data_IF_553936952275
#
_entry.id   IF_553936952275
#
_cell.length_a   1.000
_cell.length_b   1.000
_cell.length_c   1.000
_cell.angle_alpha   90.00
_cell.angle_beta   90.00
_cell.angle_gamma   90.00
#
_symmetry.space_group_name_H-M   'P 1'
#
loop_
_entity.id
_entity.type
_entity.pdbx_description
1 polymer ?
#
# COMPACT_ATOMS: atom_id res chain seq x y z
N UNK A 1 -0.59 10.63 -21.42
CA UNK A 1 -1.50 11.01 -21.26
C UNK A 1 -1.58 12.38 -20.92
N UNK A 2 -2.93 13.10 -21.47
CA UNK A 2 -2.98 14.72 -21.26
C UNK A 2 -3.46 14.80 -20.36
N UNK A 3 -2.67 15.85 -19.52
CA UNK A 3 -2.86 15.78 -18.24
C UNK A 3 -3.06 17.15 -17.49
N UNK A 4 -3.20 18.23 -18.58
CA UNK A 4 -3.43 19.64 -18.10
C UNK A 4 -4.29 20.15 -20.09
N UNK A 5 -5.27 20.75 -19.50
CA UNK A 5 -5.94 21.54 -20.64
C UNK A 5 -7.08 20.30 -20.80
N UNK A 6 -7.86 20.36 -22.15
CA UNK A 6 -8.79 19.49 -22.78
C UNK A 6 -8.18 17.85 -22.97
N UNK A 7 -8.61 17.23 -22.17
CA UNK A 7 -8.81 16.03 -22.02
C UNK A 7 -9.65 15.00 -21.93
N UNK A 8 -10.30 15.29 -22.76
CA UNK A 8 -11.71 14.58 -23.14
C UNK A 8 -13.19 15.77 -23.79
N UNK A 9 -13.08 15.21 -25.10
CA UNK A 9 -13.91 15.80 -25.57
C UNK A 9 -15.39 14.77 -26.42
N UNK A 10 -16.73 15.07 -25.81
CA UNK A 10 -17.52 14.37 -26.11
C UNK A 10 -18.89 15.34 -26.94
N UNK A 11 -19.07 15.46 -27.96
CA UNK A 11 -19.85 15.82 -28.65
C UNK A 11 -21.40 15.28 -28.34
N UNK A 12 -21.09 14.03 -28.34
CA UNK A 12 -22.92 12.98 -28.36
C UNK A 12 -23.14 14.06 -26.96
N UNK A 13 -22.82 13.78 -25.78
CA UNK A 13 -22.79 14.20 -24.69
C UNK A 13 -22.78 15.47 -24.17
N UNK A 14 -22.29 16.43 -24.79
CA UNK A 14 -22.45 17.75 -25.14
C UNK A 14 -21.35 18.23 -23.94
N UNK A 15 -19.96 17.39 -23.36
CA UNK A 15 -19.27 17.21 -22.69
C UNK A 15 -18.25 17.55 -23.23
N UNK A 16 -16.97 18.58 -22.36
CA UNK A 16 -15.88 18.73 -22.18
C UNK A 16 -15.00 19.10 -21.11
N UNK A 17 -14.35 18.06 -20.96
CA UNK A 17 -13.55 18.14 -19.77
C UNK A 17 -12.16 18.94 -20.02
N UNK A 18 -11.77 19.47 -19.03
CA UNK A 18 -10.49 20.49 -18.56
C UNK A 18 -9.86 19.68 -17.35
N UNK A 19 -8.75 19.14 -17.98
CA UNK A 19 -7.80 19.45 -16.32
C UNK A 19 -6.86 20.60 -16.10
N UNK A 20 -6.86 20.82 -14.70
CA UNK A 20 -6.32 22.21 -14.39
C UNK A 20 -5.33 21.26 -12.55
N UNK A 21 -4.37 22.27 -13.00
CA UNK A 21 -3.74 22.11 -11.73
C UNK A 21 -4.60 22.29 -10.12
N UNK A 22 -3.97 21.44 -9.10
CA UNK A 22 -4.40 21.71 -8.14
C UNK A 22 -3.86 22.54 -7.31
N UNK A 23 -2.82 23.22 -7.56
CA UNK A 23 -1.89 24.27 -7.14
C UNK A 23 -0.53 24.32 -6.25
N UNK A 24 -0.53 24.21 -4.90
CA UNK A 24 1.24 23.26 -4.30
C UNK A 24 1.00 22.41 -3.60
N UNK A 25 1.18 21.09 -3.84
CA UNK A 25 1.43 20.09 -3.27
C UNK A 25 2.19 20.10 -1.85
N UNK A 26 1.92 19.70 -0.97
CA UNK A 26 2.82 19.34 0.40
C UNK A 26 2.88 17.57 0.92
N UNK A 27 3.90 17.31 0.17
CA UNK A 27 4.54 15.75 0.16
C UNK A 27 5.18 15.41 1.61
N UNK A 28 4.41 14.74 2.44
CA UNK A 28 4.89 14.33 3.74
C UNK A 28 5.76 12.68 2.90
N UNK A 29 6.75 12.64 3.16
CA UNK A 29 7.40 11.04 2.91
C UNK A 29 7.82 10.47 3.90
N UNK A 30 7.55 9.20 4.45
CA UNK A 30 8.34 8.04 5.33
C UNK A 30 9.46 8.08 5.27
N UNK A 31 10.34 7.23 6.55
CA UNK A 31 11.77 6.84 6.69
C UNK A 31 11.91 5.67 5.61
N UNK A 32 11.09 4.13 5.45
CA UNK A 32 11.02 3.56 4.85
C UNK A 32 11.20 3.62 3.22
N UNK A 33 11.15 4.41 2.63
CA UNK A 33 11.39 5.07 1.13
C UNK A 33 12.09 6.42 1.28
N UNK A 34 13.06 6.84 1.62
CA UNK A 34 13.42 8.72 1.07
C UNK A 34 13.95 8.58 0.05
N UNK A 35 13.65 7.75 -0.82
CA UNK A 35 14.35 8.32 -2.43
C UNK A 35 13.37 7.97 -3.29
N UNK A 36 12.72 7.24 -3.12
CA UNK A 36 11.70 6.64 -4.32
C UNK A 36 10.35 7.47 -4.26
N UNK A 37 9.76 7.74 -2.81
CA UNK A 37 9.02 8.28 -2.73
C UNK A 37 8.57 9.72 -2.97
N UNK A 38 9.40 10.61 -2.55
CA UNK A 38 9.79 12.08 -3.16
C UNK A 38 9.82 12.09 -4.94
N UNK A 39 10.55 11.31 -5.28
CA UNK A 39 10.27 11.27 -6.61
C UNK A 39 8.79 10.56 -7.46
N UNK A 40 8.45 9.76 -6.70
CA UNK A 40 6.77 9.74 -7.31
C UNK A 40 5.86 10.39 -7.04
N UNK A 41 5.73 11.50 -6.19
CA UNK A 41 5.72 12.24 -5.62
C UNK A 41 5.50 13.96 -6.84
N UNK A 42 6.56 14.14 -6.73
CA UNK A 42 7.10 15.23 -7.54
C UNK A 42 6.53 14.94 -8.77
N UNK A 43 7.03 13.52 -9.23
CA UNK A 43 6.54 13.64 -10.75
C UNK A 43 4.89 13.64 -11.16
N UNK A 44 4.01 12.95 -10.12
CA UNK A 44 2.86 13.02 -10.02
C UNK A 44 2.14 14.43 -10.13
N UNK A 45 2.88 15.21 -9.41
CA UNK A 45 2.49 16.67 -8.87
C UNK A 45 3.11 17.54 -10.22
N UNK A 46 4.02 17.37 -10.77
CA UNK A 46 4.56 17.89 -12.07
C UNK A 46 4.02 17.88 -13.25
N UNK A 47 3.67 16.23 -13.55
CA UNK A 47 2.30 15.93 -14.49
C UNK A 47 1.15 16.94 -14.33
N UNK A 48 0.80 16.79 -13.04
CA UNK A 48 -0.78 17.65 -13.10
C UNK A 48 -0.29 19.15 -13.20
N UNK A 49 0.95 19.75 -13.50
CA UNK A 49 1.42 20.81 -13.55
C UNK A 49 1.17 21.87 -12.41
N UNK A 50 1.61 21.30 -11.14
CA UNK A 50 1.69 21.78 -10.16
C UNK A 50 3.21 21.88 -9.47
N UNK A 51 3.14 22.63 -8.24
CA UNK A 51 4.14 22.98 -7.19
C UNK A 51 4.59 21.66 -6.10
N UNK A 52 5.77 21.62 -5.86
CA UNK A 52 5.37 20.54 -4.53
C UNK A 52 6.38 20.60 -3.93
N UNK A 53 6.58 21.20 -2.13
CA UNK A 53 7.06 20.67 -1.09
C UNK A 53 7.08 19.58 -0.51
N UNK A 54 8.56 19.15 -0.43
CA UNK A 54 8.49 17.65 0.10
C UNK A 54 8.86 17.71 1.72
N UNK A 55 8.68 16.95 2.75
CA UNK A 55 8.37 17.54 3.85
C UNK A 55 9.33 15.26 4.31
N UNK A 56 10.45 15.67 4.04
CA UNK A 56 11.27 13.98 4.60
C UNK A 56 11.24 13.90 6.00
N UNK A 57 11.09 12.41 6.52
CA UNK A 57 11.01 12.05 7.60
C UNK A 57 12.54 12.81 7.91
N UNK A 58 12.95 12.26 9.35
CA UNK A 58 13.58 12.86 9.96
C UNK A 58 15.36 12.00 9.86
N UNK A 59 14.90 10.52 10.31
CA UNK A 59 15.65 9.37 9.89
C UNK A 59 16.12 9.02 8.23
N UNK A 60 15.21 10.12 6.91
CA UNK A 60 15.50 9.68 5.76
C UNK A 60 15.74 11.09 5.09
N UNK A 61 15.80 12.01 5.78
CA UNK A 61 16.50 13.27 5.53
C UNK A 61 17.50 13.70 4.71
N UNK A 62 18.45 13.05 4.77
CA UNK A 62 19.67 12.86 4.40
C UNK A 62 19.54 12.19 2.85
N UNK A 63 19.06 11.51 2.54
CA UNK A 63 18.78 11.14 1.49
C UNK A 63 18.00 11.81 0.53
N UNK A 64 16.83 11.96 1.15
CA UNK A 64 15.34 13.09 0.47
C UNK A 64 16.23 14.04 -0.05
N UNK A 65 17.21 14.65 0.82
CA UNK A 65 17.76 16.55 0.47
C UNK A 65 18.36 16.02 -0.62
N UNK A 66 19.28 14.67 -0.95
CA UNK A 66 20.17 14.72 -2.26
C UNK A 66 19.19 14.11 -3.47
N UNK A 67 18.21 13.29 -2.75
CA UNK A 67 16.79 13.03 -4.22
C UNK A 67 16.16 13.80 -4.76
N UNK A 68 15.67 15.48 -3.92
CA UNK A 68 15.47 16.54 -4.33
C UNK A 68 16.35 17.77 -5.10
N UNK A 69 17.85 17.30 -4.67
CA UNK A 69 18.60 18.54 -5.22
C UNK A 69 19.06 17.81 -6.37
N UNK A 70 19.09 16.46 -6.99
CA UNK A 70 18.93 15.63 -8.10
C UNK A 70 17.71 16.40 -9.42
N UNK A 71 16.54 16.41 -8.45
CA UNK A 71 15.45 16.68 -9.57
C UNK A 71 15.39 18.24 -9.74
N UNK A 72 16.14 19.13 -8.66
CA UNK A 72 16.37 20.21 -9.07
C UNK A 72 17.15 20.91 -10.14
N UNK A 73 18.35 20.43 -9.92
CA UNK A 73 19.32 19.72 -11.02
C UNK A 73 18.70 19.46 -12.36
N UNK A 74 18.31 18.49 -12.61
CA UNK A 74 17.29 17.69 -13.78
C UNK A 74 16.34 19.22 -14.41
N UNK A 75 15.19 19.50 -13.77
CA UNK A 75 14.69 20.91 -14.01
C UNK A 75 15.67 21.98 -14.49
N UNK A 76 16.30 22.51 -13.48
CA UNK A 76 17.22 23.63 -13.95
C UNK A 76 17.73 23.23 -15.46
N UNK A 77 18.43 21.99 -15.88
CA UNK A 77 19.11 21.36 -16.99
C UNK A 77 17.85 21.56 -18.15
N UNK A 78 16.98 21.26 -17.86
CA UNK A 78 15.47 21.05 -18.75
C UNK A 78 15.17 22.50 -19.08
N UNK A 79 15.49 23.50 -18.49
CA UNK A 79 14.73 24.81 -18.79
C UNK A 79 13.86 25.21 -17.54
N UNK A 80 13.37 24.38 -16.90
CA UNK A 80 12.55 24.65 -15.95
C UNK A 80 13.02 25.03 -14.68
N UNK A 81 11.89 26.04 -14.11
CA UNK A 81 11.99 26.17 -12.70
C UNK A 81 12.09 25.70 -11.59
N UNK A 82 13.43 25.42 -11.43
CA UNK A 82 13.68 24.61 -9.75
C UNK A 82 12.98 24.41 -8.64
N UNK A 83 12.16 25.65 -8.44
CA UNK A 83 11.28 25.62 -7.26
C UNK A 83 10.11 25.05 -7.15
N UNK A 84 10.14 24.09 -8.17
CA UNK A 84 8.68 23.50 -8.75
C UNK A 84 9.11 22.28 -7.94
N UNK A 85 10.04 21.80 -7.31
CA UNK A 85 10.30 21.21 -6.69
C UNK A 85 11.06 21.27 -5.09
N UNK A 86 10.39 21.26 -4.01
CA UNK A 86 11.16 22.08 -3.15
C UNK A 86 11.54 21.29 -1.90
N UNK A 87 11.91 21.59 -0.91
CA UNK A 87 12.24 20.94 0.76
C UNK A 87 11.83 21.85 1.68
N UNK A 88 11.49 21.32 2.00
CA UNK A 88 11.20 21.80 4.07
C UNK A 88 12.80 21.80 4.69
N UNK A 89 13.15 22.73 5.09
CA UNK A 89 14.83 22.89 5.76
C UNK A 89 15.17 22.03 7.05
N UNK A 90 16.33 21.60 6.97
CA UNK A 90 16.73 21.36 7.87
C UNK A 90 16.82 22.19 9.65
N UNK A 91 16.55 21.38 10.60
CA UNK A 91 16.23 20.04 10.50
C UNK A 91 15.17 20.80 10.63
N UNK A 92 14.06 19.00 10.04
CA UNK A 92 12.77 19.03 9.92
C UNK A 92 12.01 18.64 11.29
N UNK A 93 10.88 20.14 11.44
CA UNK A 93 10.35 19.69 13.17
C UNK A 93 8.69 19.12 12.53
N UNK A 94 8.13 18.66 13.43
CA UNK A 94 6.82 18.25 13.59
C UNK A 94 6.00 19.88 13.14
N UNK A 95 6.28 20.68 13.82
CA UNK A 95 5.46 22.18 13.49
C UNK A 95 5.92 22.59 12.15
N UNK A 96 7.04 22.74 11.73
CA UNK A 96 7.28 22.93 9.93
C UNK A 96 6.06 22.12 9.34
N UNK A 97 6.61 20.84 9.32
CA UNK A 97 5.57 19.94 9.07
C UNK A 97 3.53 20.31 8.94
N UNK A 98 3.83 20.46 9.89
CA UNK A 98 1.80 20.63 9.89
C UNK A 98 2.24 22.03 9.45
N UNK A 99 2.65 22.90 9.69
CA UNK A 99 2.44 24.36 8.95
C UNK A 99 2.58 24.18 7.41
N UNK A 100 3.29 23.59 6.71
CA UNK A 100 3.41 23.04 5.29
C UNK A 100 1.76 22.59 4.81
N UNK A 101 1.31 21.64 5.78
CA UNK A 101 0.31 21.36 5.50
C UNK A 101 -0.78 22.31 6.05
N UNK A 102 -1.06 23.15 6.77
CA UNK A 102 -1.68 24.23 6.95
C UNK A 102 -2.16 25.30 5.26
N UNK A 103 -0.70 25.02 5.09
CA UNK A 103 -0.80 26.60 3.77
C UNK A 103 -1.07 25.78 2.17
N UNK A 104 -0.75 24.31 1.94
CA UNK A 104 -1.25 24.01 0.44
C UNK A 104 -2.34 23.59 0.29
N UNK A 105 -2.77 23.72 -0.79
CA UNK A 105 -3.55 23.05 -1.91
C UNK A 105 -3.91 21.22 -1.55
N UNK A 106 -3.14 21.04 -1.84
CA UNK A 106 -2.95 19.08 -1.24
C UNK A 106 -2.06 18.91 -0.34
N UNK A 107 -2.61 17.93 0.49
CA UNK A 107 -1.35 17.30 1.55
C UNK A 107 -2.19 15.65 1.02
N UNK A 108 -0.48 15.13 0.95
CA UNK A 108 -0.04 13.89 0.52
C UNK A 108 0.50 12.98 1.24
N UNK A 109 0.40 12.47 2.11
CA UNK A 109 0.94 12.01 3.21
C UNK A 109 1.09 10.96 3.08
N UNK A 110 2.26 10.06 3.34
CA UNK A 110 2.86 8.14 3.37
C UNK A 110 3.58 8.35 4.63
N UNK A 111 3.06 7.59 5.55
CA UNK A 111 3.69 7.31 6.86
C UNK A 111 2.96 6.61 7.41
N UNK A 112 3.30 7.19 8.97
CA UNK A 112 2.50 6.60 9.62
C UNK A 112 1.10 7.18 10.37
N UNK A 113 0.44 6.65 10.48
CA UNK A 113 -1.32 6.74 10.97
C UNK A 113 -1.50 8.27 11.61
N UNK A 114 -0.50 8.50 13.02
CA UNK A 114 -0.51 9.82 13.25
C UNK A 114 -0.54 10.90 12.25
N UNK A 115 0.96 10.89 10.96
CA UNK A 115 0.57 11.61 10.32
C UNK A 115 -0.33 11.67 9.61
N UNK A 116 -0.82 11.02 9.01
CA UNK A 116 -2.19 11.10 8.41
C UNK A 116 -3.23 11.25 9.33
N UNK A 117 -3.63 11.42 10.28
CA UNK A 117 -4.66 12.22 11.33
C UNK A 117 -4.19 13.43 11.66
N UNK A 118 -3.06 13.92 11.24
CA UNK A 118 -2.41 15.29 11.90
C UNK A 118 -2.66 16.23 10.46
N UNK A 119 -2.63 15.55 9.04
CA UNK A 119 -2.77 15.62 7.91
C UNK A 119 -4.44 16.58 7.76
N UNK A 120 -5.14 15.28 8.19
CA UNK A 120 -6.64 15.22 7.94
C UNK A 120 -6.74 16.59 8.63
N UNK A 121 -6.44 16.65 10.37
CA UNK A 121 -7.32 17.54 11.08
C UNK A 121 -6.27 19.28 10.61
N UNK A 122 -5.50 19.09 9.65
CA UNK A 122 -5.05 20.75 8.71
C UNK A 122 -6.23 21.63 8.31
N UNK A 123 -7.28 21.07 8.17
CA UNK A 123 -8.32 21.34 7.28
C UNK A 123 -8.18 21.41 6.03
N UNK A 124 -6.75 21.22 5.04
CA UNK A 124 -6.35 21.31 4.30
C UNK A 124 -7.18 19.64 3.12
N UNK A 125 -7.29 19.79 2.15
CA UNK A 125 -7.76 18.55 1.40
C UNK A 125 -6.06 17.38 1.48
N UNK A 126 -6.88 16.30 2.01
CA UNK A 126 -5.49 15.44 2.49
C UNK A 126 -5.93 13.68 1.60
N UNK A 127 -4.67 13.41 0.97
CA UNK A 127 -4.83 12.19 0.50
C UNK A 127 -3.50 11.96 1.53
N UNK A 128 -4.18 10.26 2.69
CA UNK A 128 -3.26 9.88 3.62
C UNK A 128 -2.80 8.41 3.04
N UNK A 129 -1.95 7.97 3.43
CA UNK A 129 -1.20 6.55 3.05
C UNK A 129 -0.84 6.15 4.20
N UNK A 130 -1.64 5.49 5.03
CA UNK A 130 -0.86 4.66 6.34
C UNK A 130 -0.25 3.53 6.64
N UNK A 131 -0.71 2.61 7.29
CA UNK A 131 0.08 1.36 8.03
C UNK A 131 -0.21 0.30 6.76
N UNK A 132 0.33 -0.94 6.35
CA UNK A 132 0.35 -1.84 5.12
C UNK A 132 0.32 -3.19 6.49
N UNK A 133 -0.54 -3.99 5.93
CA UNK A 133 -0.68 -5.37 7.02
C UNK A 133 -0.75 -6.31 5.92
N UNK A 134 -0.55 -6.62 4.69
CA UNK A 134 -1.04 -7.72 3.41
C UNK A 134 -0.96 -9.18 4.07
N UNK A 135 -1.96 -9.81 4.38
CA UNK A 135 -1.99 -11.36 4.40
C UNK A 135 -2.21 -11.79 3.66
N UNK A 136 -1.73 -12.87 2.87
CA UNK A 136 -1.60 -13.59 1.52
C UNK A 136 -2.09 -15.23 1.94
N UNK A 137 -3.27 -15.61 0.85
CA UNK A 137 -3.73 -17.30 1.25
C UNK A 137 -2.71 -18.23 0.41
N UNK A 138 -2.61 -19.19 0.74
CA UNK A 138 -2.27 -20.22 -0.15
C UNK A 138 -3.03 -21.09 -0.12
N UNK A 139 -3.73 -21.42 -1.13
CA UNK A 139 -4.62 -22.12 -1.17
C UNK A 139 -4.54 -23.93 -1.84
N UNK A 140 -5.88 -24.60 -1.68
CA UNK A 140 -4.93 -26.16 -2.08
C UNK A 140 -4.76 -25.96 -3.57
N UNK A 141 -5.32 -25.27 -4.64
CA UNK A 141 -5.27 -25.27 -6.05
C UNK A 141 -3.74 -24.63 -6.25
N UNK A 142 -2.80 -23.93 -5.38
CA UNK A 142 -1.69 -23.02 -5.69
C UNK A 142 -1.13 -24.10 -6.35
N UNK A 143 0.24 -23.47 -7.27
CA UNK A 143 1.46 -23.70 -7.49
C UNK A 143 2.44 -23.51 -6.38
N UNK A 144 2.55 -24.74 -5.75
CA UNK A 144 3.26 -24.01 -4.11
C UNK A 144 4.83 -23.39 -4.56
N UNK A 145 5.39 -23.71 -5.57
CA UNK A 145 6.65 -23.57 -5.84
C UNK A 145 7.24 -21.97 -6.26
N UNK A 146 5.85 -22.23 -7.41
CA UNK A 146 5.94 -20.48 -7.37
C UNK A 146 5.27 -19.38 -6.69
N UNK A 147 4.68 -19.94 -5.49
CA UNK A 147 3.67 -18.87 -4.84
C UNK A 147 5.14 -18.86 -3.93
N UNK A 148 6.11 -19.85 -3.21
CA UNK A 148 6.91 -19.65 -2.55
C UNK A 148 8.56 -18.76 -3.27
N UNK A 149 8.57 -18.62 -4.53
CA UNK A 149 9.42 -17.87 -5.06
C UNK A 149 9.13 -16.73 -4.74
N UNK A 150 7.37 -16.31 -5.22
CA UNK A 150 6.64 -14.89 -5.27
C UNK A 150 6.73 -14.50 -4.15
N UNK A 151 6.38 -14.77 -2.75
CA UNK A 151 6.61 -14.80 -1.45
C UNK A 151 7.93 -14.63 -0.99
N UNK A 152 8.64 -15.23 -1.47
CA UNK A 152 10.15 -15.12 -1.08
C UNK A 152 10.59 -13.41 -2.16
N UNK A 153 10.60 -13.58 -3.29
CA UNK A 153 11.27 -12.09 -3.79
C UNK A 153 10.13 -11.40 -3.46
N UNK A 154 9.52 -10.93 -2.83
CA UNK A 154 8.79 -10.04 -2.21
C UNK A 154 9.55 -9.61 -0.95
N UNK A 155 9.09 -10.86 0.00
CA UNK A 155 9.65 -10.82 1.68
C UNK A 155 11.00 -9.95 1.58
N UNK A 156 11.95 -10.14 0.72
CA UNK A 156 13.16 -10.04 0.92
C UNK A 156 13.12 -8.78 0.29
N UNK A 157 12.58 -8.27 -0.90
CA UNK A 157 12.87 -6.73 -1.39
C UNK A 157 12.62 -5.68 -0.41
N UNK A 158 13.97 -5.33 -0.36
CA UNK A 158 13.97 -3.83 0.99
C UNK A 158 14.00 -4.36 2.26
N UNK A 159 14.36 -5.17 2.39
CA UNK A 159 14.45 -6.21 3.70
C UNK A 159 12.96 -6.34 4.57
N UNK A 160 11.85 -6.63 3.67
CA UNK A 160 10.28 -6.13 4.02
C UNK A 160 10.09 -4.99 4.76
N UNK A 161 10.78 -3.73 4.00
CA UNK A 161 10.61 -2.50 4.89
C UNK A 161 9.04 -1.68 3.95
N UNK A 162 8.60 -2.46 2.54
CA UNK A 162 7.32 -2.22 2.15
C UNK A 162 6.86 -2.63 2.71
N UNK A 163 5.37 -1.11 3.25
CA UNK A 163 4.15 -1.99 3.63
C UNK A 163 2.85 -3.12 2.81
N UNK A 164 3.57 -3.22 1.58
CA UNK A 164 3.04 -4.41 0.57
C UNK A 164 3.66 -5.85 1.26
N UNK A 165 4.51 -5.55 1.34
CA UNK A 165 5.04 -6.75 1.89
C UNK A 165 4.42 -8.45 2.26
N UNK A 166 4.71 -9.10 2.00
CA UNK A 166 3.56 -10.29 2.87
C UNK A 166 4.37 -10.08 4.11
N UNK A 167 3.31 -9.85 4.86
CA UNK A 167 3.28 -9.76 6.93
C UNK A 167 2.71 -10.92 7.13
N UNK A 168 1.94 -11.86 7.04
CA UNK A 168 1.40 -13.39 7.09
C UNK A 168 0.87 -13.74 5.73
N UNK A 169 0.74 -15.38 6.23
CA UNK A 169 0.61 -16.23 5.16
C UNK A 169 -0.41 -17.09 6.07
N UNK A 170 -1.35 -17.51 5.31
CA UNK A 170 -2.70 -18.06 6.00
C UNK A 170 -2.64 -19.65 4.62
N UNK A 171 -2.34 -20.57 4.92
CA UNK A 171 -1.72 -22.37 4.69
C UNK A 171 -3.15 -23.28 4.53
N UNK A 172 -3.92 -23.48 3.71
CA UNK A 172 -5.02 -24.43 3.88
C UNK A 172 -4.39 -25.66 4.18
N UNK A 173 -5.45 -26.41 4.99
CA UNK A 173 -4.48 -27.76 6.10
C UNK A 173 -4.10 -28.68 5.04
N UNK A 174 -4.82 -28.95 3.83
CA UNK A 174 -4.48 -30.25 2.79
C UNK A 174 -3.01 -29.65 2.02
N UNK A 175 -2.55 -28.37 2.30
CA UNK A 175 -1.24 -28.39 1.23
C UNK A 175 -0.22 -27.56 2.14
N UNK A 176 -0.73 -27.54 3.87
CA UNK A 176 0.45 -27.39 4.73
C UNK A 176 1.64 -27.47 4.49
N UNK A 177 1.91 -28.50 5.17
CA UNK A 177 3.57 -29.09 5.33
C UNK A 177 4.39 -29.34 3.63
N UNK A 178 3.90 -29.18 2.66
CA UNK A 178 4.08 -28.91 1.61
C UNK A 178 4.37 -27.64 1.04
N UNK A 179 3.71 -26.45 1.56
CA UNK A 179 3.93 -25.29 1.20
C UNK A 179 5.00 -24.55 2.05
N UNK A 180 4.74 -25.13 3.32
CA UNK A 180 5.78 -24.84 4.59
C UNK A 180 7.58 -25.55 3.57
N UNK A 181 7.67 -26.71 2.98
CA UNK A 181 8.41 -27.64 2.42
C UNK A 181 9.60 -26.58 0.90
N UNK A 182 8.26 -26.16 0.01
CA UNK A 182 8.13 -25.23 -0.87
C UNK A 182 9.32 -23.64 -0.33
N UNK A 183 8.80 -23.34 0.79
CA UNK A 183 8.72 -21.51 1.14
C UNK A 183 10.28 -22.05 1.83
N UNK A 184 10.89 -23.06 2.26
CA UNK A 184 11.77 -23.90 2.63
C UNK A 184 13.11 -23.51 1.96
N UNK A 185 13.05 -24.27 0.79
CA UNK A 185 13.80 -24.20 -0.71
C UNK A 185 13.69 -22.92 -1.41
N UNK A 186 12.50 -21.62 -0.91
CA UNK A 186 12.80 -20.63 -1.43
C UNK A 186 13.75 -19.79 -0.90
N UNK A 187 13.89 -20.46 0.23
CA UNK A 187 15.30 -19.77 1.38
C UNK A 187 14.79 -19.46 2.93
N UNK A 188 13.31 -19.88 3.34
CA UNK A 188 12.91 -19.64 4.32
C UNK A 188 13.55 -20.42 5.86
N UNK A 189 13.45 -19.85 6.78
CA UNK A 189 13.41 -20.55 8.08
C UNK A 189 12.46 -20.73 8.84
N UNK A 190 12.14 -22.72 9.05
CA UNK A 190 11.08 -22.60 10.22
C UNK A 190 11.86 -21.99 11.52
N UNK A 191 11.46 -21.78 12.21
CA UNK A 191 11.07 -21.00 13.48
C UNK A 191 11.13 -21.94 14.25
N UNK A 192 11.81 -22.15 15.61
CA UNK A 192 11.65 -23.12 16.17
C UNK A 192 10.31 -22.45 17.35
N UNK A 193 9.56 -23.45 18.33
CA UNK A 193 9.06 -22.86 19.32
C UNK A 193 9.69 -21.65 20.39
N UNK A 194 10.82 -21.71 20.45
CA UNK A 194 11.53 -21.45 20.75
C UNK A 194 12.17 -20.25 20.86
N UNK A 195 12.81 -20.30 19.51
CA UNK A 195 13.23 -18.92 18.17
C UNK A 195 11.83 -18.35 18.06
N UNK A 196 10.72 -18.72 18.15
CA UNK A 196 9.51 -17.83 17.89
C UNK A 196 9.61 -17.01 19.08
N UNK A 197 9.28 -17.15 20.44
CA UNK A 197 9.41 -16.54 21.48
C UNK A 197 10.73 -15.80 21.38
N UNK A 198 11.52 -15.68 21.23
CA UNK A 198 13.00 -14.79 20.92
C UNK A 198 12.42 -13.45 20.04
N UNK A 199 11.90 -14.22 19.09
CA UNK A 199 11.71 -13.36 17.48
C UNK A 199 10.43 -12.49 17.87
N UNK A 200 9.39 -13.11 18.99
CA UNK A 200 8.60 -12.38 19.76
C UNK A 200 8.91 -11.09 20.84
N UNK A 201 10.20 -11.65 21.51
CA UNK A 201 10.17 -10.54 22.91
C UNK A 201 11.45 -9.58 22.14
N UNK A 202 12.17 -10.07 20.89
CA UNK A 202 12.88 -8.95 20.51
C UNK A 202 12.00 -7.80 19.50
N UNK A 203 11.37 -8.37 18.47
CA UNK A 203 10.11 -7.49 17.90
C UNK A 203 9.25 -6.13 18.40
N UNK A 204 8.86 -6.67 19.55
CA UNK A 204 8.27 -5.69 20.85
C UNK A 204 9.04 -5.40 22.00
N UNK A 205 9.18 -4.39 22.21
CA UNK A 205 9.37 -4.15 23.51
C UNK A 205 8.97 -2.66 24.07
N UNK A 206 8.60 -2.98 24.74
CA UNK A 206 7.63 -2.11 25.53
C UNK A 206 6.07 -1.53 24.89
N UNK A 207 5.80 -2.56 24.42
CA UNK A 207 4.60 -2.01 23.39
C UNK A 207 4.57 -1.46 22.16
N UNK A 208 5.72 -1.51 21.56
CA UNK A 208 6.29 -0.42 20.50
C UNK A 208 7.44 -1.73 19.23
N UNK A 209 6.75 -0.92 18.13
CA UNK A 209 8.05 -2.07 17.38
C UNK A 209 9.17 -1.51 18.00
N UNK A 210 10.22 -2.51 17.83
CA UNK A 210 11.92 -2.35 17.83
C UNK A 210 12.16 -2.06 16.71
N UNK A 211 12.93 -0.52 16.63
CA UNK A 211 13.51 0.27 15.53
C UNK A 211 14.55 -0.78 14.92
N UNK A 212 15.59 -0.92 15.92
CA UNK A 212 16.72 -1.89 15.51
C UNK A 212 16.74 -3.27 14.92
N UNK A 213 15.46 -3.67 14.79
CA UNK A 213 15.13 -5.04 13.55
C UNK A 213 14.57 -4.67 12.37
N UNK A 214 13.96 -3.21 12.25
CA UNK A 214 13.76 -2.99 11.18
C UNK A 214 14.41 -2.76 10.09
N UNK A 215 14.27 -3.58 8.64
CA UNK A 215 14.77 -3.05 7.66
C UNK A 215 16.61 -3.67 7.72
N UNK A 216 16.46 -4.72 8.72
CA UNK A 216 17.79 -5.31 8.86
C UNK A 216 17.82 -6.79 7.85
N UNK A 217 19.22 -7.31 7.12
CA UNK A 217 19.37 -8.23 6.39
C UNK A 217 19.43 -8.64 7.20
N UNK A 218 19.08 -10.47 6.38
CA UNK A 218 18.63 -11.60 7.19
C UNK A 218 19.66 -11.94 7.79
N UNK A 219 21.43 -12.22 7.74
CA UNK A 219 22.17 -12.30 8.65
C UNK A 219 21.91 -11.05 10.35
N UNK A 220 22.41 -10.10 9.68
CA UNK A 220 22.28 -8.96 11.20
C UNK A 220 20.58 -9.62 11.99
N UNK A 221 19.70 -9.46 10.47
CA UNK A 221 18.23 -10.10 11.62
C UNK A 221 18.21 -11.13 12.65
N UNK A 222 18.72 -12.23 11.63
CA UNK A 222 19.02 -13.71 12.53
C UNK A 222 20.11 -13.18 14.18
N UNK A 223 20.83 -12.75 13.85
CA UNK A 223 21.94 -12.68 15.05
C UNK A 223 21.56 -11.69 16.21
N UNK A 224 20.09 -10.77 15.81
CA UNK A 224 19.81 -9.56 16.57
C UNK A 224 18.36 -10.32 17.20
N UNK A 225 18.12 -11.38 16.65
CA UNK A 225 17.11 -12.53 17.02
C UNK A 225 17.78 -13.26 17.70
N UNK A 226 18.74 -13.85 17.68
CA UNK A 226 19.21 -15.06 18.61
C UNK A 226 19.24 -16.11 17.87
N UNK A 227 18.72 -16.24 16.76
CA UNK A 227 18.31 -17.64 16.24
C UNK A 227 19.79 -18.40 15.28
N UNK A 228 19.15 -19.99 15.53
CA UNK A 228 20.31 -20.81 15.14
C UNK A 228 21.39 -20.43 14.03
N UNK A 229 22.67 -20.33 14.11
CA UNK A 229 23.59 -20.10 13.15
C UNK A 229 22.93 -20.41 11.68
N UNK A 230 22.54 -21.63 11.07
CA UNK A 230 22.28 -21.68 10.01
C UNK A 230 20.90 -20.95 9.34
N UNK A 231 20.66 -19.86 10.50
CA UNK A 231 19.36 -19.45 10.17
C UNK A 231 19.71 -18.18 9.35
N UNK A 232 21.41 -17.87 9.61
CA UNK A 232 22.22 -16.28 8.88
C UNK A 232 22.10 -16.71 7.99
N UNK A 233 22.02 -18.00 6.91
CA UNK A 233 22.26 -18.14 5.89
C UNK A 233 21.26 -18.06 5.00
N UNK A 234 19.89 -18.10 5.45
CA UNK A 234 18.47 -18.00 5.09
C UNK A 234 18.14 -16.48 4.81
N UNK A 235 16.88 -16.23 3.93
CA UNK A 235 16.51 -15.50 3.27
C UNK A 235 15.45 -14.66 4.11
N UNK A 236 14.52 -14.98 4.65
CA UNK A 236 13.56 -14.85 5.39
C UNK A 236 13.25 -16.08 6.49
N UNK A 237 12.06 -15.63 8.13
CA UNK A 237 12.07 -16.12 8.96
C UNK A 237 10.37 -16.39 9.18
N UNK A 238 10.02 -17.72 8.89
CA UNK A 238 8.62 -18.11 9.37
C UNK A 238 8.58 -18.06 10.84
N UNK A 239 7.35 -17.75 11.33
CA UNK A 239 7.17 -17.99 12.43
C UNK A 239 5.66 -18.21 12.73
N UNK A 240 5.21 -19.49 13.32
CA UNK A 240 3.88 -20.30 12.71
C UNK A 240 3.23 -19.50 14.39
N UNK A 241 2.19 -19.26 14.10
CA UNK A 241 1.45 -19.18 15.23
C UNK A 241 -0.28 -19.79 15.16
N UNK A 242 -0.80 -20.25 16.44
CA UNK A 242 -2.22 -21.27 16.16
C UNK A 242 -3.44 -19.88 16.05
N UNK A 243 -3.17 -18.38 16.39
CA UNK A 243 -4.73 -17.99 16.15
C UNK A 243 -3.83 -16.27 16.05
N UNK A 244 -4.52 -15.68 15.51
CA UNK A 244 -4.46 -14.22 15.84
C UNK A 244 -4.71 -13.25 16.92
N UNK A 245 -3.20 -12.81 17.20
CA UNK A 245 -3.45 -12.11 18.55
C UNK A 245 -3.80 -10.45 18.41
N UNK A 246 -4.12 -9.70 19.09
CA UNK A 246 -4.21 -8.56 19.06
C UNK A 246 -3.06 -7.13 18.49
N UNK A 247 -3.20 -6.10 19.09
CA UNK A 247 -1.67 -5.48 18.85
C UNK A 247 -0.46 -5.65 19.51
N UNK A 248 0.38 -5.70 18.96
CA UNK A 248 1.66 -6.12 19.06
C UNK A 248 1.95 -7.50 19.50
N UNK A 249 1.38 -8.29 18.34
CA UNK A 249 1.79 -9.66 18.09
C UNK A 249 2.81 -10.03 17.12
N UNK A 250 1.99 -11.14 16.51
CA UNK A 250 2.50 -11.43 14.74
C UNK A 250 1.46 -11.05 13.88
N UNK A 251 0.30 -11.06 14.17
CA UNK A 251 -0.58 -10.24 13.23
C UNK A 251 -0.49 -8.91 13.15
N UNK A 252 0.69 -8.05 13.87
CA UNK A 252 0.66 -6.61 13.65
C UNK A 252 1.77 -6.69 12.54
N UNK A 253 1.87 -5.33 11.97
CA UNK A 253 3.03 -4.94 10.60
C UNK A 253 4.43 -5.07 10.98
N UNK A 254 5.16 -5.70 11.05
CA UNK A 254 6.79 -6.64 11.62
C UNK A 254 7.65 -5.45 10.70
N UNK A 255 7.67 -5.03 9.28
CA UNK A 255 8.77 -4.23 8.46
C UNK A 255 9.87 -4.74 9.04
N UNK A 256 10.20 -6.06 8.60
CA UNK A 256 10.97 -6.55 8.83
C UNK A 256 11.05 -8.80 8.02
N UNK A 257 12.29 -9.17 8.39
CA UNK A 257 11.84 -10.24 7.88
C UNK A 257 11.34 -11.32 8.06
N UNK A 258 10.68 -11.25 9.15
CA UNK A 258 9.80 -12.25 10.20
C UNK A 258 8.60 -11.98 9.26
N UNK A 259 7.99 -13.77 9.01
CA UNK A 259 6.88 -14.05 7.95
C UNK A 259 6.04 -14.70 9.19
N UNK A 260 5.32 -13.88 8.97
CA UNK A 260 3.67 -15.04 10.32
C UNK A 260 3.02 -16.00 9.24
N UNK A 261 2.57 -17.26 9.92
CA UNK A 261 1.95 -18.75 9.29
C UNK A 261 0.63 -18.89 9.98
N UNK A 262 -0.07 -18.86 9.38
CA UNK A 262 -1.39 -19.50 10.07
C UNK A 262 -1.82 -20.46 9.41
N UNK A 263 -2.25 -21.98 9.69
CA UNK A 263 -2.75 -22.75 9.42
C UNK A 263 -4.25 -22.74 9.86
N UNK A 264 -4.87 -22.99 8.32
CA UNK A 264 -6.37 -22.47 8.17
C UNK A 264 -7.49 -24.55 7.70
N UNK A 265 -7.97 -24.48 8.52
CA UNK A 265 -8.72 -25.97 8.01
C UNK A 265 -9.55 -25.84 6.97
N UNK A 266 -9.66 -24.78 6.06
CA UNK A 266 -10.65 -24.53 5.04
C UNK A 266 -10.57 -22.80 4.41
N UNK A 267 -11.12 -22.57 3.40
CA UNK A 267 -10.82 -21.66 2.69
C UNK A 267 -11.89 -20.27 3.63
N UNK A 268 -12.60 -20.83 4.19
CA UNK A 268 -13.87 -20.11 4.84
C UNK A 268 -12.65 -19.29 6.20
N UNK A 269 -12.35 -20.49 7.06
CA UNK A 269 -11.84 -20.29 8.31
C UNK A 269 -10.32 -19.21 7.47
N UNK A 270 -9.40 -19.70 6.36
CA UNK A 270 -8.48 -18.82 5.73
C UNK A 270 -9.21 -17.04 5.90
N UNK A 271 -10.61 -17.11 5.17
CA UNK A 271 -11.12 -15.59 5.19
C UNK A 271 -11.51 -15.25 6.18
N UNK A 272 -11.52 -15.92 7.65
CA UNK A 272 -11.65 -15.26 8.84
C UNK A 272 -10.51 -14.92 9.13
N UNK A 273 -9.20 -16.12 9.32
CA UNK A 273 -8.13 -15.01 9.62
C UNK A 273 -7.34 -14.03 8.96
N UNK A 274 -7.86 -14.13 7.82
CA UNK A 274 -7.50 -12.74 7.10
C UNK A 274 -7.87 -12.05 7.42
N UNK A 275 -9.17 -11.42 8.04
CA UNK A 275 -9.98 -10.52 8.46
C UNK A 275 -9.91 -10.55 9.51
N UNK A 276 -9.52 -11.15 10.46
CA UNK A 276 -8.76 -10.61 11.73
C UNK A 276 -7.86 -10.13 11.84
N UNK A 277 -6.62 -10.43 11.15
CA UNK A 277 -5.09 -9.69 10.50
C UNK A 277 -5.41 -8.50 10.41
N UNK A 278 -6.26 -8.16 9.58
CA UNK A 278 -6.78 -6.41 8.74
C UNK A 278 -7.03 -5.81 9.95
N UNK A 279 -8.23 -6.37 10.81
CA UNK A 279 -8.59 -5.50 11.65
C UNK A 279 -7.37 -5.28 13.00
N UNK A 280 -6.69 -6.08 13.24
CA UNK A 280 -5.38 -5.49 13.91
C UNK A 280 -4.69 -4.07 13.25
N UNK A 281 -4.38 -4.24 12.18
CA UNK A 281 -3.79 -3.17 11.48
C UNK A 281 -3.97 -3.63 9.56
N UNK A 282 -4.31 -2.05 8.89
CA UNK A 282 -3.38 -2.31 7.22
C UNK A 282 -5.26 -2.80 7.01
N UNK A 283 -6.16 -2.43 7.75
CA UNK A 283 -7.57 -2.71 7.08
C UNK A 283 -7.45 -1.65 5.93
N UNK A 284 -8.15 -1.53 4.93
CA UNK A 284 -8.15 -1.32 3.63
C UNK A 284 -7.22 -1.25 2.58
N UNK A 285 -5.80 -1.80 3.27
CA UNK A 285 -4.78 -1.87 2.25
C UNK A 285 -4.77 -2.75 1.11
N UNK A 286 -4.38 -3.99 1.72
CA UNK A 286 -4.52 -5.15 0.09
C UNK A 286 -4.55 -6.42 1.11
N UNK A 287 -4.69 -7.44 0.22
CA UNK A 287 -4.53 -9.19 0.52
C UNK A 287 -3.98 -9.71 -0.50
N UNK A 288 -3.88 -11.06 -0.44
CA UNK A 288 -3.66 -11.66 -1.80
C UNK A 288 -4.02 -13.25 -1.65
N UNK A 289 -4.23 -13.70 -2.60
CA UNK A 289 -4.43 -15.14 -2.77
C UNK A 289 -2.99 -16.00 -4.16
N UNK A 290 -3.06 -16.95 -3.52
CA UNK A 290 -2.52 -18.01 -4.89
C UNK A 290 -2.72 -19.07 -5.09
N UNK A 291 -3.58 -19.03 -5.94
CA UNK A 291 -4.92 -20.17 -6.58
C UNK A 291 -4.88 -20.42 -7.82
N UNK A 292 -5.66 -21.69 -8.15
CA UNK A 292 -6.06 -21.63 -9.61
C UNK A 292 -7.77 -21.65 -9.39
N UNK A 293 -8.07 -21.62 -8.21
CA UNK A 293 -9.55 -21.47 -8.10
C UNK A 293 -9.65 -20.08 -8.34
N UNK A 294 -10.27 -19.95 -9.56
CA UNK A 294 -10.90 -17.97 -9.10
C UNK A 294 -12.11 -17.66 -8.71
N UNK A 295 -13.20 -18.47 -8.09
CA UNK A 295 -14.21 -18.34 -7.57
C UNK A 295 -13.52 -18.12 -6.09
N UNK A 296 -12.58 -18.53 -5.40
CA UNK A 296 -11.75 -18.22 -4.22
C UNK A 296 -11.56 -17.00 -4.10
N UNK A 297 -11.31 -16.02 -5.32
CA UNK A 297 -10.07 -15.39 -5.42
C UNK A 297 -11.31 -13.96 -5.58
N UNK A 298 -12.27 -14.49 -6.22
CA UNK A 298 -13.39 -13.26 -6.17
C UNK A 298 -14.16 -13.34 -4.50
N UNK A 299 -14.44 -14.44 -3.72
CA UNK A 299 -15.11 -14.36 -3.12
C UNK A 299 -14.09 -13.75 -2.18
N UNK A 300 -12.77 -13.79 -1.63
CA UNK A 300 -12.06 -13.06 -1.19
C UNK A 300 -12.28 -11.62 -1.08
N UNK A 301 -12.25 -11.57 -2.57
CA UNK A 301 -12.46 -9.95 -2.61
C UNK A 301 -13.92 -9.27 -2.71
N UNK A 302 -14.90 -10.25 -2.54
CA UNK A 302 -15.89 -9.67 -1.94
C UNK A 302 -16.22 -9.71 -0.85
N UNK A 303 -15.70 -10.04 0.08
CA UNK A 303 -16.08 -10.56 1.86
C UNK A 303 -14.60 -9.65 2.68
N UNK A 304 -13.69 -9.44 1.78
CA UNK A 304 -12.79 -8.39 3.10
C UNK A 304 -12.77 -7.06 2.47
N UNK A 305 -12.18 -6.29 3.57
CA UNK A 305 -12.44 -4.65 3.54
C UNK A 305 -10.33 -4.16 2.85
N UNK A 306 -10.91 -4.32 1.76
CA UNK A 306 -9.54 -4.01 0.94
C UNK A 306 -9.59 -3.85 0.20
N UNK A 307 -8.32 -2.88 -0.87
CA UNK A 307 -8.92 -1.79 -1.78
C UNK A 307 -8.53 -2.86 -2.94
N UNK A 308 -7.61 -3.85 -2.57
CA UNK A 308 -6.56 -4.66 -3.59
C UNK A 308 -6.86 -6.24 -3.11
N UNK A 309 -7.48 -7.07 -4.28
CA UNK A 309 -6.83 -8.30 -3.88
C UNK A 309 -5.73 -8.86 -5.03
N UNK A 310 -4.72 -9.33 -4.83
CA UNK A 310 -3.84 -9.96 -5.61
C UNK A 310 -3.63 -11.55 -5.88
N UNK A 311 -3.53 -11.79 -7.44
CA UNK A 311 -3.71 -13.27 -7.57
C UNK A 311 -2.53 -13.83 -8.58
N UNK A 312 -2.24 -14.43 -7.36
CA UNK A 312 -0.61 -15.07 -8.13
C UNK A 312 0.28 -14.21 -8.45
N UNK A 313 0.96 -13.42 -7.17
CA UNK A 313 1.44 -12.36 -7.71
C UNK A 313 2.73 -11.95 -6.22
N UNK A 314 3.90 -11.62 -6.47
CA UNK A 314 4.84 -11.17 -5.58
C UNK A 314 4.37 -9.67 -5.04
N UNK A 315 3.80 -10.16 -3.95
CA UNK A 315 2.60 -8.83 -3.03
C UNK A 315 3.08 -7.51 -3.04
N UNK A 316 4.57 -7.51 -2.94
CA UNK A 316 5.32 -6.01 -2.74
C UNK A 316 5.10 -5.34 -4.16
N UNK A 317 5.25 -6.12 -5.11
CA UNK A 317 5.45 -5.76 -6.84
C UNK A 317 3.98 -5.71 -7.37
N UNK A 318 2.97 -6.31 -7.02
CA UNK A 318 1.98 -6.51 -7.54
C UNK A 318 1.29 -5.03 -7.25
N UNK A 319 1.13 -5.29 -5.87
CA UNK A 319 -0.13 -3.82 -5.39
C UNK A 319 0.97 -2.27 -5.55
N UNK A 320 1.90 -2.43 -5.95
CA UNK A 320 2.53 -0.75 -6.30
C UNK A 320 2.24 -0.80 -8.19
N UNK A 321 1.96 -1.83 -8.73
CA UNK A 321 1.54 -1.82 -10.31
C UNK A 321 2.52 -2.19 -10.80
N UNK A 322 2.01 -3.13 -11.66
CA UNK A 322 3.19 -2.94 -12.66
C UNK A 322 2.89 -4.23 -13.85
N UNK A 323 4.04 -4.06 -14.96
CA UNK A 323 3.84 -4.46 -16.41
C UNK A 323 2.90 -5.34 -16.86
N UNK A 324 2.09 -6.00 -16.07
CA UNK A 324 2.03 -7.32 -15.36
C UNK A 324 0.73 -7.97 -15.24
N UNK A 325 0.20 -6.37 -14.54
CA UNK A 325 -1.51 -5.76 -14.30
C UNK A 325 -1.57 -4.73 -14.36
N UNK A 326 -3.11 -4.12 -13.96
CA UNK A 326 -3.56 -3.07 -14.41
C UNK A 326 -3.70 -2.11 -13.30
N UNK A 327 -2.78 -2.24 -12.31
CA UNK A 327 -2.75 -1.08 -11.10
C UNK A 327 -1.83 0.08 -11.75
N UNK A 328 -2.19 1.30 -11.62
CA UNK A 328 -0.99 2.25 -11.52
C UNK A 328 -0.31 2.02 -11.13
N UNK A 329 1.08 2.47 -11.56
CA UNK A 329 2.45 2.54 -10.79
C UNK A 329 2.48 3.68 -9.63
N UNK A 330 2.53 3.13 -8.64
CA UNK A 330 3.00 4.33 -7.60
C UNK A 330 3.42 3.66 -6.40
N UNK A 331 4.17 4.65 -5.87
CA UNK A 331 4.47 3.88 -3.80
C UNK A 331 3.75 4.65 -3.08
N UNK A 332 2.41 4.57 -3.13
CA UNK A 332 1.78 5.12 -2.21
C UNK A 332 -0.08 4.22 -2.67
N UNK A 333 -0.47 3.53 -2.07
CA UNK A 333 -1.70 2.60 -2.08
C UNK A 333 -2.24 3.43 -1.02
N UNK A 334 -3.52 3.84 -1.41
CA UNK A 334 -4.47 4.26 -0.26
C UNK A 334 -5.28 3.05 -0.61
N UNK A 335 -6.01 3.13 0.75
CA UNK A 335 -6.74 1.79 1.49
C UNK A 335 -8.49 2.22 1.51
N UNK A 336 -8.87 3.39 0.88
CA UNK A 336 -10.44 3.81 0.90
C UNK A 336 -10.53 4.22 2.31
N UNK A 337 -12.24 4.17 2.48
CA UNK A 337 -12.91 4.69 3.69
C UNK A 337 -12.54 3.97 5.18
N UNK A 338 -12.03 2.59 4.42
CA UNK A 338 -11.67 1.69 5.15
C UNK A 338 -10.46 1.89 6.39
N UNK A 339 -9.48 3.02 5.70
CA UNK A 339 -7.96 3.28 6.11
C UNK A 339 -8.14 4.76 6.12
N UNK A 340 -9.44 5.36 6.46
CA UNK A 340 -9.82 6.41 7.08
C UNK A 340 -9.76 7.72 6.06
N UNK A 341 -9.50 7.27 4.28
CA UNK A 341 -9.35 8.79 3.30
C UNK A 341 -10.09 7.95 2.25
N UNK A 342 -10.57 8.90 1.37
CA UNK A 342 -11.83 8.34 0.01
C UNK A 342 -10.88 8.05 -1.15
N UNK A 343 -9.69 8.19 -0.97
CA UNK A 343 -9.13 7.21 -2.31
C UNK A 343 -8.92 5.39 -2.30
N UNK A 344 -9.91 4.74 -3.35
CA UNK A 344 -9.84 3.66 -3.48
C UNK A 344 -9.05 3.59 -4.44
N UNK A 345 -7.64 3.74 -4.53
CA UNK A 345 -6.83 3.56 -5.75
C UNK A 345 -5.45 3.62 -5.16
N UNK A 346 -4.70 3.28 -6.07
CA UNK A 346 -3.19 3.58 -6.88
C UNK A 346 -3.17 5.01 -6.59
N UNK A 347 -2.15 6.14 -6.01
CA UNK A 347 -2.03 7.14 -6.08
C UNK A 347 -1.35 7.16 -7.38
N UNK A 348 -2.15 8.55 -8.38
CA UNK A 348 -1.55 8.63 -9.71
C UNK A 348 -1.97 10.14 -10.15
N UNK A 349 -1.57 10.59 -11.06
CA UNK A 349 -1.50 11.68 -11.39
C UNK A 349 -2.69 12.47 -11.30
N UNK A 350 -3.90 11.56 -11.92
CA UNK A 350 -5.25 12.11 -11.58
C UNK A 350 -5.78 12.78 -10.36
N UNK A 351 -4.99 12.12 -9.36
CA UNK A 351 -5.39 12.74 -7.88
C UNK A 351 -4.80 14.12 -7.88
N UNK A 352 -4.05 14.47 -8.69
CA UNK A 352 -3.04 15.86 -8.96
C UNK A 352 -3.46 16.73 -9.58
N UNK A 353 -4.97 16.51 -10.38
CA UNK A 353 -5.52 17.88 -10.93
C UNK A 353 -7.24 17.88 -10.76
N UNK A 354 -7.58 19.11 -10.85
CA UNK A 354 -9.06 19.50 -10.99
C UNK A 354 -9.66 18.99 -12.63
N UNK A 355 -11.11 19.14 -12.71
CA UNK A 355 -11.73 18.80 -13.71
C UNK A 355 -12.61 19.87 -13.60
N UNK A 356 -12.53 21.12 -14.55
CA UNK A 356 -13.70 21.72 -15.24
C UNK A 356 -14.42 20.81 -16.17
N UNK A 357 -16.07 20.98 -16.48
CA UNK A 357 -16.51 20.69 -17.27
C UNK A 357 -17.58 21.67 -17.70
N UNK A 358 -17.28 21.60 -18.89
CA UNK A 358 -18.32 22.64 -20.07
C UNK A 358 -19.19 21.76 -20.42
N UNK A 359 -20.29 22.26 -20.01
CA UNK A 359 -21.50 21.42 -20.66
C UNK A 359 -22.88 22.41 -21.25
N UNK A 360 -22.83 21.50 -22.63
CA UNK A 360 -23.65 22.40 -23.62
C UNK A 360 -25.00 21.27 -23.97
N UNK A 361 -26.17 22.09 -23.56
CA UNK A 361 -27.55 20.99 -24.44
C UNK A 361 -27.69 20.24 -25.14
N UNK A 362 -27.92 19.08 -24.62
CA UNK A 362 -27.78 18.27 -25.20
C UNK A 362 -29.47 17.82 -25.48
N UNK A 363 -30.05 16.96 -26.94
CA UNK A 363 -31.54 16.42 -27.14
C UNK A 363 -32.08 15.49 -25.60
N UNK A 364 -32.91 15.87 -24.82
CA UNK A 364 -33.51 15.28 -23.86
C UNK A 364 -33.84 13.72 -24.30
N UNK A 365 -33.25 12.98 -22.93
CA UNK A 365 -32.75 11.24 -22.87
C UNK A 365 -33.45 11.23 -21.57
N UNK A 366 -34.55 11.42 -21.34
CA UNK A 366 -36.26 10.82 -20.18
C UNK A 366 -36.42 10.19 -20.65
N UNK A 367 -36.27 8.92 -19.49
CA UNK A 367 -37.06 7.52 -19.77
C UNK A 367 -38.51 7.78 -19.46
N UNK A 368 -39.53 7.51 -19.94
CA UNK A 368 -40.47 7.34 -19.78
C UNK A 368 -41.08 6.83 -18.63
N UNK A 369 -42.51 7.00 -17.95
CA UNK A 369 -42.88 7.45 -16.67
C UNK A 369 -43.37 5.42 -16.80
N UNK A 370 -43.32 4.66 -18.29
CA UNK A 370 -43.61 3.20 -18.05
C UNK A 370 -42.10 2.62 -18.16
N UNK A 371 -41.42 3.07 -18.53
CA UNK A 371 -39.90 2.45 -18.88
C UNK A 371 -39.47 2.10 -16.94
N UNK A 372 -39.69 3.51 -16.20
CA UNK A 372 -39.08 3.80 -15.06
C UNK A 372 -40.32 2.85 -13.88
N UNK A 373 -41.33 2.65 -14.18
CA UNK A 373 -42.54 2.48 -12.88
C UNK A 373 -43.31 1.17 -13.44
N UNK A 374 -43.14 0.65 -14.89
CA UNK A 374 -44.43 -0.11 -15.58
C UNK A 374 -44.15 -1.59 -14.66
N UNK A 375 -43.25 -1.73 -14.24
CA UNK A 375 -42.83 -3.35 -13.26
C UNK A 375 -43.10 -3.11 -11.59
N UNK A 376 -43.35 -1.84 -11.51
CA UNK A 376 -43.82 -1.54 -10.02
C UNK A 376 -45.72 -1.45 -10.32
N UNK A 377 -45.82 -0.48 -11.33
CA UNK A 377 -47.45 -0.67 -11.67
C UNK A 377 -47.80 -2.36 -12.02
N UNK A 378 -47.13 -2.97 -12.68
CA UNK A 378 -48.13 -4.36 -12.92
C UNK A 378 -47.92 -5.27 -11.58
N UNK A 379 -47.41 -4.83 -10.62
CA UNK A 379 -47.29 -5.53 -9.65
C UNK A 379 -48.22 -4.80 -7.96
N UNK A 380 -48.26 -3.50 -8.25
CA UNK A 380 -49.08 -2.77 -7.14
C UNK A 380 -49.99 -2.00 -7.88
N UNK A 381 -50.43 -1.77 -8.97
CA UNK A 381 -51.01 -0.95 -9.42
C UNK A 381 -50.33 0.76 -9.94
N UNK A 382 -50.92 1.18 -10.74
CA UNK A 382 -50.63 2.83 -10.94
C UNK A 382 -51.25 3.40 -9.97
#
# INVERSE_FOLDING_TARGET
>A
AKTVGVISEDPQRGLVKWAKPVGVVGAVCPSTNPAATPVNKAMMSLKGGNAVIIAPSPAGAATTRRTVELMREELKKSGHPEDLVQLLPSPVSKEMTQEMMNQVDLAVVTGSQNNVQRAMQSGTVTIGVGAGNAPVIIDSTADLDDAAEKICASKIFDNSTSCSSENAIVILDDVYEDAIAALERAGGWRCSEEEREQVRNTLWQGGKLNRHVIAKPAPVFAEIMGLAKDAASRKFFMVEEPSVGGKHTFADEKLSLALTVYRARDFNEAKAIVRAILDVTGKGHSTGIHTKNMDHARELAAETDVVRVLVNQAHTFGNGGGFNNSLPFTLSMAGGTWAGNTLCDNLNYKCFINLTHLVTTIPEDKPSEEELFGPYWERYGK
#
